data_IF_285615432312
#
_entry.id   IF_285615432312
#
_cell.length_a   1.000
_cell.length_b   1.000
_cell.length_c   1.000
_cell.angle_alpha   90.00
_cell.angle_beta   90.00
_cell.angle_gamma   90.00
#
_symmetry.space_group_name_H-M   'P 1'
#
loop_
_entity.id
_entity.type
_entity.pdbx_description
1 polymer ?
#
# COMPACT_ATOMS: atom_id res chain seq x y z
N UNK A 1 26.52 -10.63 -24.02
CA UNK A 1 25.30 -9.96 -24.34
C UNK A 1 23.86 -11.08 -23.83
N UNK A 2 24.00 -12.04 -23.54
CA UNK A 2 22.66 -13.05 -23.24
C UNK A 2 21.93 -13.01 -21.88
N UNK A 3 22.29 -12.37 -21.17
CA UNK A 3 21.61 -11.97 -19.83
C UNK A 3 20.21 -11.14 -19.67
N UNK A 4 20.17 -10.44 -21.06
CA UNK A 4 19.20 -8.95 -20.88
C UNK A 4 17.80 -9.29 -21.17
N UNK A 5 18.03 -10.59 -21.97
CA UNK A 5 16.75 -11.50 -22.77
C UNK A 5 16.08 -11.97 -21.21
N UNK A 6 16.55 -12.82 -20.71
CA UNK A 6 15.39 -13.46 -19.61
C UNK A 6 14.27 -12.52 -19.23
N UNK A 7 14.96 -11.37 -18.90
CA UNK A 7 14.66 -10.66 -18.06
C UNK A 7 13.00 -9.23 -18.59
N UNK A 8 13.23 -9.56 -20.40
CA UNK A 8 12.30 -8.79 -20.68
C UNK A 8 11.06 -9.88 -21.44
N UNK A 9 11.42 -10.98 -21.18
CA UNK A 9 9.83 -12.00 -21.28
C UNK A 9 9.38 -11.80 -19.81
N UNK A 10 9.94 -11.94 -18.81
CA UNK A 10 9.59 -12.08 -17.95
C UNK A 10 8.74 -10.94 -17.32
N UNK A 11 8.90 -10.08 -17.85
CA UNK A 11 7.96 -8.57 -17.40
C UNK A 11 6.79 -8.68 -18.48
N UNK A 12 6.50 -9.39 -19.70
CA UNK A 12 5.51 -9.68 -20.55
C UNK A 12 4.11 -10.98 -20.08
N UNK A 13 5.07 -12.09 -19.40
CA UNK A 13 4.23 -12.91 -18.85
C UNK A 13 3.79 -12.95 -17.70
N UNK A 14 4.17 -11.72 -16.88
CA UNK A 14 3.12 -11.46 -15.60
C UNK A 14 1.88 -10.55 -15.83
N UNK A 15 1.79 -9.72 -16.78
CA UNK A 15 0.28 -9.42 -17.78
C UNK A 15 -0.26 -10.73 -18.05
N UNK A 16 0.24 -11.63 -18.11
CA UNK A 16 -1.22 -12.83 -18.91
C UNK A 16 -1.23 -13.50 -17.68
N UNK A 17 -0.41 -13.49 -16.24
CA UNK A 17 -1.25 -14.20 -15.38
C UNK A 17 -1.83 -13.99 -14.41
N UNK A 18 -2.78 -15.48 -14.02
CA UNK A 18 -3.99 -14.33 -12.81
C UNK A 18 -3.65 -13.47 -12.16
N UNK A 19 -2.16 -13.97 -11.20
CA UNK A 19 -1.40 -12.97 -10.45
C UNK A 19 -1.59 -11.37 -10.67
N UNK A 20 -1.23 -11.63 -11.91
CA UNK A 20 -0.74 -10.01 -12.72
C UNK A 20 -2.32 -9.02 -12.79
N UNK A 21 -3.40 -10.10 -13.55
CA UNK A 21 -4.32 -9.64 -13.40
C UNK A 21 -5.30 -8.88 -12.01
N UNK A 22 -5.17 -9.61 -11.26
CA UNK A 22 -5.69 -9.72 -9.50
C UNK A 22 -5.05 -8.90 -8.48
N UNK A 23 -3.84 -9.01 -8.80
CA UNK A 23 -2.83 -7.87 -8.11
C UNK A 23 -2.86 -6.43 -8.38
N UNK A 24 -3.57 -5.86 -7.14
CA UNK A 24 -3.89 -4.16 -7.48
C UNK A 24 -3.23 -4.24 -6.00
N UNK A 25 -2.49 -4.46 -5.43
CA UNK A 25 -2.04 -4.12 -3.91
C UNK A 25 -0.79 -3.00 -4.12
N UNK A 26 -1.19 -1.50 -3.34
CA UNK A 26 0.07 -0.15 -3.38
C UNK A 26 1.07 -0.97 -2.36
N UNK A 27 1.16 -1.95 -1.53
CA UNK A 27 1.82 -2.42 -0.61
C UNK A 27 3.11 -3.39 -1.25
N UNK A 28 4.16 -3.71 -0.93
CA UNK A 28 4.85 -5.08 -1.05
C UNK A 28 4.60 -5.84 -0.32
N UNK A 29 4.09 -5.55 1.30
CA UNK A 29 3.50 -6.53 1.99
C UNK A 29 2.27 -7.03 1.25
N UNK A 30 1.39 -6.26 1.11
CA UNK A 30 0.41 -6.64 0.03
C UNK A 30 0.57 -7.46 -0.85
N UNK A 31 1.36 -7.10 -1.83
CA UNK A 31 2.01 -8.26 -3.34
C UNK A 31 2.43 -9.65 -2.22
N UNK A 32 3.11 -9.64 -1.52
CA UNK A 32 3.47 -10.67 -1.32
C UNK A 32 2.05 -11.61 -0.17
N UNK A 33 1.47 -10.89 0.49
CA UNK A 33 0.56 -11.46 1.16
C UNK A 33 -0.45 -12.07 -0.06
N UNK A 34 -1.19 -11.35 -0.88
CA UNK A 34 -1.80 -11.66 -1.79
C UNK A 34 -0.91 -13.11 -2.79
N UNK A 35 0.04 -12.98 -2.85
CA UNK A 35 0.54 -14.05 -3.53
C UNK A 35 0.71 -15.22 -2.95
N UNK A 36 0.99 -15.34 -1.37
CA UNK A 36 0.84 -16.30 -0.81
C UNK A 36 -1.05 -17.03 -0.91
N UNK A 37 -1.82 -15.70 -0.75
CA UNK A 37 -3.22 -16.23 -0.37
C UNK A 37 -3.46 -17.38 -2.17
N UNK A 38 -3.16 -17.01 -3.05
CA UNK A 38 -3.12 -18.02 -4.39
C UNK A 38 -2.32 -19.07 -4.32
N UNK A 39 -1.29 -19.04 -3.77
CA UNK A 39 -0.58 -20.45 -3.36
C UNK A 39 -1.20 -20.94 -2.29
N UNK A 40 -1.55 -20.77 -1.53
CA UNK A 40 -2.36 -21.25 -0.49
C UNK A 40 -3.59 -20.85 -0.24
N UNK A 41 -4.70 -21.59 -1.03
CA UNK A 41 -6.00 -21.25 -0.93
C UNK A 41 -6.49 -21.49 0.42
N UNK A 42 -7.63 -21.37 1.17
CA UNK A 42 -8.16 -21.56 2.44
C UNK A 42 -9.17 -22.54 1.86
N UNK A 43 -9.26 -23.47 3.04
CA UNK A 43 -10.60 -24.41 2.51
C UNK A 43 -11.31 -24.67 3.60
N UNK A 44 -11.51 -23.77 4.91
CA UNK A 44 -11.93 -23.37 5.52
C UNK A 44 -13.26 -22.44 5.38
N UNK A 45 -14.37 -22.89 5.07
CA UNK A 45 -15.74 -21.88 4.15
C UNK A 45 -15.85 -20.58 5.36
N UNK A 46 -15.99 -20.60 6.83
CA UNK A 46 -16.04 -19.48 7.24
C UNK A 46 -14.81 -18.55 7.30
N UNK A 47 -13.86 -19.04 7.18
CA UNK A 47 -12.68 -18.10 6.40
C UNK A 47 -12.81 -17.52 5.56
N UNK A 48 -13.62 -18.19 4.65
CA UNK A 48 -13.53 -17.72 2.89
C UNK A 48 -14.37 -16.51 3.22
N UNK A 49 -15.84 -16.67 4.15
CA UNK A 49 -16.64 -15.77 4.04
C UNK A 49 -16.06 -14.52 4.46
N UNK A 50 -15.71 -14.49 5.60
CA UNK A 50 -14.84 -13.35 6.53
C UNK A 50 -14.14 -12.92 5.61
N UNK A 51 -13.33 -13.52 4.62
CA UNK A 51 -12.53 -12.26 3.34
C UNK A 51 -13.76 -11.47 2.70
N UNK A 52 -14.54 -12.45 2.64
CA UNK A 52 -16.08 -11.88 0.88
C UNK A 52 -16.63 -10.98 1.61
N UNK A 53 -16.63 -10.76 3.19
CA UNK A 53 -17.41 -9.41 3.52
C UNK A 53 -16.82 -8.63 3.97
N UNK A 54 -15.88 -8.85 4.28
CA UNK A 54 -14.29 -7.80 4.31
C UNK A 54 -14.67 -6.90 2.46
N UNK A 55 -14.27 -8.07 1.67
CA UNK A 55 -14.07 -7.71 0.02
C UNK A 55 -15.34 -6.69 -0.18
N UNK A 56 -16.71 -7.21 -0.02
CA UNK A 56 -18.06 -7.17 -0.19
C UNK A 56 -18.34 -5.16 0.41
N UNK A 57 -17.52 -5.18 1.91
CA UNK A 57 -17.78 -4.06 2.61
C UNK A 57 -16.88 -2.66 1.61
N UNK A 58 -15.86 -3.30 1.06
CA UNK A 58 -14.81 -2.22 0.09
C UNK A 58 -15.58 -1.95 -1.43
N UNK A 59 -16.50 -2.90 -1.63
CA UNK A 59 -16.74 -2.75 -3.15
C UNK A 59 -17.89 -1.58 -2.88
N UNK A 60 -18.68 -1.74 -2.27
CA UNK A 60 -20.08 -0.77 -1.78
C UNK A 60 -19.55 0.51 -2.13
N UNK A 61 -20.66 1.22 -2.82
CA UNK A 61 -20.62 2.55 -3.46
C UNK A 61 -20.25 3.40 -2.10
N UNK A 62 -21.58 3.38 -1.50
CA UNK A 62 -21.20 4.30 0.24
C UNK A 62 -19.60 4.30 0.58
N UNK A 63 -19.22 3.32 0.78
CA UNK A 63 -17.80 3.25 1.26
C UNK A 63 -16.55 3.56 0.45
N UNK A 64 -16.51 4.18 -0.48
CA UNK A 64 -15.62 4.29 -1.44
C UNK A 64 -14.63 5.48 -1.01
N UNK A 65 -15.34 6.36 -0.08
CA UNK A 65 -14.38 7.63 0.67
C UNK A 65 -13.18 7.16 1.46
N UNK A 66 -13.96 5.84 2.54
CA UNK A 66 -13.01 5.21 3.15
C UNK A 66 -11.59 4.64 2.33
N UNK A 67 -12.48 3.81 1.44
CA UNK A 67 -11.48 2.96 0.58
C UNK A 67 -10.81 3.82 -0.22
N UNK A 68 -10.73 5.12 -0.76
CA UNK A 68 -9.79 6.35 -1.19
C UNK A 68 -8.91 7.10 -0.19
N UNK A 69 -9.76 7.07 0.91
CA UNK A 69 -8.35 7.75 2.50
C UNK A 69 -7.44 6.35 2.21
N UNK A 70 -7.88 5.49 2.94
CA UNK A 70 -6.86 3.89 2.95
C UNK A 70 -6.74 3.57 1.98
N UNK A 71 -6.49 3.77 0.87
CA UNK A 71 -5.79 3.73 -0.37
C UNK A 71 -4.49 4.74 -0.23
N UNK A 72 -4.59 5.87 0.20
CA UNK A 72 -3.92 6.76 -0.09
C UNK A 72 -2.77 6.73 1.15
N UNK A 73 -3.52 6.40 2.26
CA UNK A 73 -2.80 6.42 3.40
C UNK A 73 -1.74 4.78 3.10
N UNK A 74 -2.25 4.02 2.68
CA UNK A 74 -1.44 3.21 2.52
C UNK A 74 -0.16 3.07 1.11
N UNK A 75 -0.82 3.55 0.71
CA UNK A 75 0.46 4.09 -0.92
C UNK A 75 1.77 4.98 -0.15
N UNK A 76 1.06 5.64 0.78
CA UNK A 76 2.50 6.82 1.69
C UNK A 76 3.11 5.73 2.69
N UNK A 77 2.52 4.80 3.44
CA UNK A 77 3.17 3.87 3.67
C UNK A 77 4.06 2.85 3.82
N UNK A 78 4.96 2.72 2.39
CA UNK A 78 6.17 2.56 1.72
C UNK A 78 6.44 1.13 2.33
N UNK A 79 8.18 0.17 1.83
CA UNK A 79 8.55 -0.92 2.28
C UNK A 79 9.19 -0.80 3.61
N UNK A 80 8.92 -0.27 4.96
CA UNK A 80 8.94 -0.61 6.31
C UNK A 80 9.61 -1.81 6.80
N UNK A 81 9.16 -3.00 5.97
CA UNK A 81 9.59 -4.68 6.78
C UNK A 81 10.95 -4.01 5.14
N UNK A 82 11.10 -3.90 4.43
CA UNK A 82 12.34 -3.84 3.81
C UNK A 82 13.31 -2.84 4.15
N UNK A 83 12.54 -2.07 4.74
CA UNK A 83 13.66 -1.34 5.43
C UNK A 83 14.00 -1.58 7.17
N UNK A 84 13.44 -2.43 7.75
CA UNK A 84 13.36 -3.03 9.14
C UNK A 84 14.65 -4.21 8.60
N UNK A 85 14.55 -4.61 7.48
CA UNK A 85 15.47 -5.51 7.08
C UNK A 85 16.89 -5.13 6.70
N UNK A 86 16.83 -3.81 6.68
CA UNK A 86 18.29 -3.18 5.77
C UNK A 86 18.75 -2.79 7.16
N UNK A 87 18.12 -2.11 8.11
CA UNK A 87 18.41 -2.12 8.96
C UNK A 87 19.24 -3.09 10.36
N UNK A 88 18.58 -4.02 10.47
CA UNK A 88 19.15 -5.46 11.24
C UNK A 88 20.32 -5.73 10.33
N UNK A 89 20.24 -5.28 8.87
CA UNK A 89 21.80 -5.62 8.53
C UNK A 89 22.80 -4.93 8.36
N UNK A 90 22.17 -3.79 9.27
CA UNK A 90 23.49 -2.58 9.08
C UNK A 90 23.78 -2.24 7.94
N UNK A 91 22.70 -1.99 6.66
CA UNK A 91 22.67 -1.79 5.47
C UNK A 91 22.11 -0.44 4.85
N UNK A 92 21.37 -0.05 5.71
CA UNK A 92 20.44 1.43 5.90
C UNK A 92 21.08 1.96 5.25
N UNK A 93 20.19 3.35 4.60
CA UNK A 93 20.74 4.39 3.77
C UNK A 93 20.27 5.58 4.68
N UNK A 94 20.56 6.84 4.51
CA UNK A 94 19.70 8.15 5.16
C UNK A 94 18.27 8.01 4.60
N UNK A 95 18.19 7.34 3.05
CA UNK A 95 17.13 7.57 2.63
C UNK A 95 16.01 6.78 3.40
N UNK A 96 16.27 5.39 3.47
CA UNK A 96 15.69 4.66 4.15
C UNK A 96 15.19 5.17 5.28
N UNK A 97 15.99 5.80 6.65
CA UNK A 97 15.38 6.50 7.79
C UNK A 97 14.38 7.50 7.02
N UNK A 98 14.89 8.02 6.06
CA UNK A 98 13.85 9.63 5.78
C UNK A 98 12.74 8.95 5.64
N UNK A 99 12.77 7.86 4.82
CA UNK A 99 11.19 6.74 4.55
C UNK A 99 10.23 5.97 5.75
N UNK A 100 11.39 5.89 6.83
CA UNK A 100 10.86 4.92 7.93
C UNK A 100 10.18 6.40 8.56
N UNK A 101 10.93 7.64 8.85
CA UNK A 101 10.17 8.76 9.40
C UNK A 101 8.76 9.34 8.60
N UNK A 102 8.74 9.58 7.47
CA UNK A 102 7.62 9.25 6.24
C UNK A 102 6.49 8.46 6.54
N UNK A 103 6.63 7.27 6.95
CA UNK A 103 5.60 5.86 7.28
C UNK A 103 5.07 6.18 8.64
N UNK A 104 6.15 6.51 9.60
CA UNK A 104 5.64 6.95 11.52
C UNK A 104 4.70 8.18 10.94
N UNK A 105 4.85 9.11 9.79
CA UNK A 105 4.34 10.03 10.56
C UNK A 105 2.82 9.85 9.68
N UNK A 106 2.64 9.57 8.52
CA UNK A 106 1.91 8.86 7.75
C UNK A 106 0.75 8.33 9.16
N UNK A 107 1.25 7.10 9.52
CA UNK A 107 0.73 6.07 10.80
C UNK A 107 0.29 7.09 11.64
N UNK A 108 0.81 7.78 12.48
CA UNK A 108 0.18 8.54 13.30
C UNK A 108 -0.65 9.80 13.03
N UNK A 109 -0.66 10.72 11.20
CA UNK A 109 -1.62 10.94 11.09
C UNK A 109 -2.59 10.47 10.92
N UNK A 110 -3.07 9.09 10.77
CA UNK A 110 -4.01 8.29 10.71
C UNK A 110 -4.79 8.46 12.24
N UNK A 111 -4.09 8.20 13.40
CA UNK A 111 -4.49 7.76 14.69
C UNK A 111 -5.39 9.66 14.97
N UNK A 112 -4.49 10.42 14.17
CA UNK A 112 -5.42 11.30 15.11
C UNK A 112 -7.29 11.53 14.48
N UNK A 113 -6.98 11.39 12.92
CA UNK A 113 -8.46 11.49 12.68
C UNK A 113 -9.42 10.42 13.08
N UNK A 114 -8.71 9.37 14.40
CA UNK A 114 -10.10 8.38 15.00
C UNK A 114 -10.41 9.15 15.96
N UNK A 115 -9.92 10.36 16.61
CA UNK A 115 -10.81 11.42 17.34
C UNK A 115 -12.17 12.41 17.37
N UNK A 116 -11.90 12.28 15.95
CA UNK A 116 -12.46 13.49 15.23
C UNK A 116 -13.76 12.89 14.12
N UNK A 117 -13.12 11.55 13.60
CA UNK A 117 -13.72 11.38 11.95
C UNK A 117 -15.30 10.46 12.25
N UNK A 118 -15.51 9.74 13.84
CA UNK A 118 -16.75 9.61 14.19
C UNK A 118 -17.91 10.23 14.17
N UNK A 119 -17.33 11.63 14.60
CA UNK A 119 -18.49 12.79 14.34
C UNK A 119 -18.58 13.81 12.81
N UNK A 120 -17.56 13.61 12.13
CA UNK A 120 -17.45 13.93 11.03
C UNK A 120 -18.25 13.55 9.30
N UNK A 121 -18.56 11.70 9.66
CA UNK A 121 -19.07 10.99 8.50
C UNK A 121 -20.64 11.73 9.07
N UNK A 122 -20.96 12.47 10.41
CA UNK A 122 -22.34 13.13 10.48
C UNK A 122 -22.52 14.26 10.04
N UNK A 123 -21.89 15.48 9.50
CA UNK A 123 -22.43 16.59 8.98
C UNK A 123 -20.63 17.05 7.75
N UNK A 124 -21.39 16.80 6.86
CA UNK A 124 -20.76 17.05 5.93
C UNK A 124 -19.98 18.78 5.44
N UNK A 125 -19.21 18.95 5.49
CA UNK A 125 -18.21 20.01 5.29
C UNK A 125 -16.76 19.62 4.51
N UNK A 126 -16.88 20.00 3.22
CA UNK A 126 -15.52 19.77 2.20
C UNK A 126 -14.38 20.43 2.63
N UNK A 127 -13.46 20.22 3.10
CA UNK A 127 -12.15 21.32 3.25
C UNK A 127 -10.67 20.44 2.77
N UNK A 128 -10.20 21.06 1.83
CA UNK A 128 -9.24 21.12 1.19
C UNK A 128 -7.38 20.47 2.18
N UNK A 129 -7.34 19.64 1.56
CA UNK A 129 -6.19 18.83 2.17
C UNK A 129 -5.01 19.41 0.98
N UNK A 130 -4.22 20.33 2.22
CA UNK A 130 -2.83 20.58 1.46
C UNK A 130 -1.98 19.91 0.50
N UNK A 131 -1.62 20.09 -0.49
CA UNK A 131 -0.18 19.45 -1.41
C UNK A 131 0.98 19.34 -0.41
N UNK A 132 1.30 18.12 -0.39
CA UNK A 132 2.40 18.00 -0.02
C UNK A 132 3.73 18.34 -0.71
N UNK A 133 4.51 19.29 -0.50
CA UNK A 133 5.11 19.68 -1.95
C UNK A 133 6.25 18.71 -2.33
N UNK A 134 6.48 19.01 -3.97
CA UNK A 134 7.98 17.95 -4.13
C UNK A 134 9.01 19.00 -3.96
N UNK A 135 10.06 18.33 -3.14
CA UNK A 135 11.20 18.47 -2.49
C UNK A 135 12.12 18.22 -4.04
N UNK A 136 12.62 19.04 -5.03
CA UNK A 136 13.26 19.31 -5.87
C UNK A 136 14.32 19.43 -5.66
N UNK A 137 15.24 18.72 -5.12
CA UNK A 137 16.71 19.38 -5.45
C UNK A 137 17.40 19.26 -5.94
N UNK A 138 17.99 20.14 -6.20
CA UNK A 138 18.94 20.65 -7.44
C UNK A 138 20.42 19.93 -7.61
N UNK A 139 20.82 20.21 -9.29
CA UNK A 139 21.94 19.77 -9.80
C UNK A 139 22.02 19.85 -11.41
N UNK A 140 23.11 21.14 -10.66
CA UNK A 140 24.38 21.60 -11.89
C UNK A 140 24.05 22.70 -13.04
N UNK A 141 24.67 23.55 -12.47
CA UNK A 141 25.60 24.53 -13.22
C UNK A 141 26.27 25.54 -12.66
#
# INVERSE_FOLDING_TARGET
>A
MVHARANRLSNHLSCCSLFGLVNRTVTKAGHYKLRQWMLTPLVNATLINERLDAVGFFSQSENEEIRTILYSKLKAFGDVVGIFRRIKKRSATVKDWWKFRCSIESFLASQYVDSGSAVRLMNGEASNATVCGSVDEQGSH
#
